data_IF_696874478782
#
_entry.id   IF_696874478782
#
_cell.length_a   1.000
_cell.length_b   1.000
_cell.length_c   1.000
_cell.angle_alpha   90.00
_cell.angle_beta   90.00
_cell.angle_gamma   90.00
#
_symmetry.space_group_name_H-M   'P 1'
#
loop_
_entity.id
_entity.type
_entity.pdbx_description
1 polymer ?
#
# COMPACT_ATOMS: atom_id res chain seq x y z
N UNK A 1 32.23 28.10 36.75
CA UNK A 1 30.56 28.19 36.59
C UNK A 1 30.06 27.81 38.15
N UNK A 2 30.79 27.29 38.78
CA UNK A 2 30.03 26.36 39.95
C UNK A 2 28.82 27.34 40.53
N UNK A 3 28.70 28.58 41.14
CA UNK A 3 27.87 29.05 41.61
C UNK A 3 26.28 28.69 40.75
N UNK A 4 26.24 29.38 39.33
CA UNK A 4 25.51 29.12 38.92
C UNK A 4 24.21 27.41 38.77
N UNK A 5 25.33 26.72 39.37
CA UNK A 5 24.71 25.06 39.21
C UNK A 5 24.51 25.00 40.27
N UNK A 6 24.45 25.73 41.32
CA UNK A 6 24.74 25.46 42.59
C UNK A 6 23.05 26.04 43.26
N UNK A 7 22.46 27.41 42.61
CA UNK A 7 21.62 28.10 42.80
C UNK A 7 20.33 27.24 42.20
N UNK A 8 20.55 26.79 41.04
CA UNK A 8 19.13 26.02 40.24
C UNK A 8 17.96 25.48 40.61
N UNK A 9 18.40 24.87 41.73
CA UNK A 9 17.21 24.79 42.70
C UNK A 9 16.05 25.41 43.00
N UNK A 10 16.76 27.08 43.02
CA UNK A 10 15.46 27.80 43.60
C UNK A 10 14.80 28.52 42.72
N UNK A 11 14.97 28.22 41.20
CA UNK A 11 14.16 28.25 40.24
C UNK A 11 13.43 27.28 39.60
N UNK A 12 13.91 25.63 40.21
CA UNK A 12 12.82 25.08 39.66
C UNK A 12 11.14 25.05 39.73
N UNK A 13 11.09 25.08 40.75
CA UNK A 13 9.21 24.98 40.44
C UNK A 13 8.49 26.20 39.17
N UNK A 14 9.47 27.51 39.29
CA UNK A 14 8.79 27.94 38.25
C UNK A 14 9.08 27.60 37.15
N UNK A 15 10.23 27.14 36.45
CA UNK A 15 10.93 26.27 35.42
C UNK A 15 9.77 24.65 34.74
N UNK A 16 9.11 24.17 36.21
CA UNK A 16 8.54 23.45 35.70
C UNK A 16 7.04 23.57 35.91
N UNK A 17 6.95 24.62 36.00
CA UNK A 17 5.03 25.21 36.01
C UNK A 17 5.33 25.66 34.33
N UNK A 18 6.18 26.40 33.99
CA UNK A 18 6.11 26.83 32.17
C UNK A 18 6.37 25.58 31.40
N UNK A 19 7.15 24.79 32.02
CA UNK A 19 7.37 23.42 31.22
C UNK A 19 6.22 22.64 31.16
N UNK A 20 5.11 22.57 31.84
CA UNK A 20 3.99 21.96 31.71
C UNK A 20 2.93 23.01 30.89
N UNK A 21 2.96 24.42 31.38
CA UNK A 21 1.84 24.79 30.56
C UNK A 21 2.27 24.98 28.56
N UNK A 22 3.73 24.66 28.70
CA UNK A 22 4.07 24.30 27.20
C UNK A 22 3.80 22.98 26.64
N UNK A 23 3.53 22.15 27.59
CA UNK A 23 3.43 20.24 27.19
C UNK A 23 1.61 20.40 27.43
N UNK A 24 1.27 21.33 27.89
CA UNK A 24 -0.65 21.07 27.57
C UNK A 24 -0.76 22.38 26.31
N UNK A 25 0.17 23.18 26.04
CA UNK A 25 0.00 23.84 24.05
C UNK A 25 0.63 22.88 23.36
N UNK A 26 1.33 22.00 23.41
CA UNK A 26 2.03 21.32 22.41
C UNK A 26 0.81 20.13 22.30
N UNK A 27 0.13 19.96 23.33
CA UNK A 27 -0.89 18.91 23.16
C UNK A 27 -2.08 19.11 22.63
N UNK A 28 -2.50 20.70 22.46
CA UNK A 28 -3.69 21.14 21.99
C UNK A 28 -3.11 21.02 20.84
N UNK A 29 -2.38 21.94 20.49
CA UNK A 29 -1.65 21.63 18.74
C UNK A 29 -1.79 20.56 18.19
N UNK A 30 -1.08 19.79 18.69
CA UNK A 30 -1.24 18.57 18.02
C UNK A 30 -2.50 17.62 17.76
N UNK A 31 -3.24 18.35 18.88
CA UNK A 31 -5.03 18.03 18.40
C UNK A 31 -5.80 18.32 17.45
N UNK A 32 -5.20 19.48 17.40
CA UNK A 32 -5.61 20.77 16.40
C UNK A 32 -4.90 20.51 15.09
N UNK A 33 -3.78 19.26 15.06
CA UNK A 33 -3.30 19.21 13.75
C UNK A 33 -3.53 17.70 13.58
N UNK A 34 -3.89 17.10 14.11
CA UNK A 34 -4.48 15.63 13.40
C UNK A 34 -5.94 15.65 13.25
N UNK A 35 -6.40 16.60 13.88
CA UNK A 35 -7.71 17.10 13.16
C UNK A 35 -8.03 17.60 11.91
N UNK A 36 -7.16 18.79 11.57
CA UNK A 36 -7.49 19.43 10.47
C UNK A 36 -6.79 18.94 9.06
N UNK A 37 -6.46 17.49 9.48
CA UNK A 37 -6.33 16.35 8.23
C UNK A 37 -7.97 16.46 7.27
N UNK A 38 -8.90 16.78 7.67
CA UNK A 38 -10.18 16.71 7.50
C UNK A 38 -10.22 17.95 6.23
N UNK A 39 -9.35 18.77 6.17
CA UNK A 39 -9.02 19.81 4.82
C UNK A 39 -8.30 18.97 4.17
N UNK A 40 -9.23 18.70 3.08
CA UNK A 40 -8.60 18.01 2.25
C UNK A 40 -7.39 18.00 1.90
N UNK A 41 -6.02 17.21 1.87
CA UNK A 41 -4.84 17.17 1.47
C UNK A 41 -4.77 17.78 0.13
N UNK A 42 -4.54 19.00 -0.46
CA UNK A 42 -4.35 19.37 -1.37
C UNK A 42 -3.50 18.54 -2.34
N UNK A 43 -3.66 17.05 -2.57
CA UNK A 43 -2.71 16.17 -2.86
C UNK A 43 -2.46 16.72 -4.28
N UNK A 44 -1.16 16.90 -4.32
CA UNK A 44 -0.80 17.19 -5.95
C UNK A 44 -1.09 16.34 -6.62
N UNK A 45 -1.39 15.89 -7.75
CA UNK A 45 -1.35 14.43 -8.78
C UNK A 45 -0.27 13.73 -8.97
N UNK A 46 -0.31 13.02 -7.83
CA UNK A 46 1.32 12.32 -7.93
C UNK A 46 1.34 11.82 -9.53
N UNK A 47 2.50 11.04 -9.22
CA UNK A 47 2.96 10.73 -10.63
C UNK A 47 1.93 9.12 -10.80
N UNK A 48 0.97 9.03 -12.09
CA UNK A 48 0.06 8.23 -11.88
C UNK A 48 0.69 6.65 -11.64
N UNK A 49 -0.32 6.00 -11.27
CA UNK A 49 -0.32 4.73 -10.52
C UNK A 49 0.61 3.60 -10.80
N UNK A 50 0.75 3.76 -12.67
CA UNK A 50 1.55 2.63 -13.51
C UNK A 50 2.83 3.07 -13.73
N UNK A 51 3.89 4.42 -13.57
CA UNK A 51 4.75 4.48 -13.57
C UNK A 51 5.35 4.08 -12.40
N UNK A 52 5.18 4.28 -11.31
CA UNK A 52 5.53 4.46 -9.84
C UNK A 52 5.60 2.56 -9.56
N UNK A 53 4.20 2.09 -10.36
CA UNK A 53 4.31 0.33 -9.72
C UNK A 53 5.36 -0.08 -10.35
N UNK A 54 5.80 -0.07 -11.92
CA UNK A 54 6.89 -0.43 -12.60
C UNK A 54 7.73 -0.33 -12.12
N UNK A 55 8.24 0.67 -11.18
CA UNK A 55 9.34 0.96 -10.42
C UNK A 55 9.55 0.16 -9.64
N UNK A 56 8.21 0.15 -8.65
CA UNK A 56 8.46 -0.78 -7.19
C UNK A 56 8.35 -2.08 -7.55
N UNK A 57 7.95 -2.78 -8.56
CA UNK A 57 8.06 -4.31 -9.48
C UNK A 57 9.58 -4.49 -9.34
N UNK A 58 10.53 -3.40 -10.09
CA UNK A 58 11.57 -3.41 -10.47
C UNK A 58 12.48 -3.26 -9.46
N UNK A 59 12.37 -2.76 -8.35
CA UNK A 59 13.46 -2.16 -7.17
C UNK A 59 13.47 -3.82 -6.45
N UNK A 60 14.72 -3.79 -6.21
CA UNK A 60 15.92 -5.25 -5.80
C UNK A 60 14.97 -5.86 -4.70
N UNK A 61 14.92 -4.71 -3.84
CA UNK A 61 14.72 -5.24 -2.09
C UNK A 61 13.30 -5.76 -2.34
N UNK A 62 12.05 -4.17 -2.55
CA UNK A 62 10.42 -4.50 -2.48
C UNK A 62 9.89 -4.77 -3.31
N UNK A 63 10.04 -5.06 -4.84
CA UNK A 63 9.69 -5.92 -5.91
C UNK A 63 9.61 -7.62 -5.85
N UNK A 64 10.72 -8.08 -4.81
CA UNK A 64 11.24 -9.45 -4.87
C UNK A 64 9.68 -10.35 -4.42
N UNK A 65 8.81 -10.06 -3.56
CA UNK A 65 7.66 -10.80 -3.25
C UNK A 65 6.83 -10.89 -4.68
N UNK A 66 6.72 -9.76 -5.28
CA UNK A 66 5.76 -9.20 -6.68
C UNK A 66 6.17 -10.24 -8.20
N UNK A 67 7.47 -9.83 -8.17
CA UNK A 67 8.40 -11.40 -8.58
C UNK A 67 7.98 -12.51 -8.64
N UNK A 68 8.08 -13.13 -7.73
CA UNK A 68 7.85 -14.72 -7.22
C UNK A 68 6.22 -14.87 -7.77
N UNK A 69 5.37 -13.64 -7.31
CA UNK A 69 3.59 -14.33 -7.44
C UNK A 69 3.22 -13.81 -9.17
N UNK A 70 4.42 -13.11 -9.86
CA UNK A 70 4.17 -12.81 -10.78
C UNK A 70 5.26 -12.98 -11.81
N UNK A 71 5.54 -14.70 -12.23
CA UNK A 71 6.66 -15.24 -13.22
C UNK A 71 6.52 -14.56 -14.60
N UNK A 72 5.48 -14.43 -14.79
CA UNK A 72 5.19 -13.76 -16.26
C UNK A 72 5.93 -11.53 -16.64
N UNK A 73 6.55 -11.03 -15.90
CA UNK A 73 6.63 -10.22 -15.85
C UNK A 73 7.96 -9.71 -15.88
N UNK A 74 9.03 -10.60 -15.77
CA UNK A 74 10.00 -10.80 -15.69
C UNK A 74 10.88 -12.14 -16.61
N UNK A 75 10.58 -11.80 -18.50
CA UNK A 75 11.21 -12.62 -19.01
C UNK A 75 10.45 -13.73 -19.30
N UNK A 76 9.84 -13.76 -20.59
CA UNK A 76 9.49 -14.96 -21.20
C UNK A 76 10.71 -15.82 -21.69
N UNK A 77 10.82 -16.59 -21.01
CA UNK A 77 11.78 -17.30 -21.49
C UNK A 77 11.70 -19.32 -21.10
N UNK A 78 10.14 -19.28 -20.91
CA UNK A 78 9.58 -20.82 -21.04
C UNK A 78 8.33 -20.47 -22.07
N UNK A 79 8.77 -20.52 -23.50
CA UNK A 79 7.98 -20.63 -24.03
C UNK A 79 7.58 -22.18 -24.07
N UNK A 80 6.86 -22.96 -23.70
CA UNK A 80 6.57 -24.54 -23.45
C UNK A 80 5.09 -24.50 -24.33
N UNK A 81 4.97 -25.70 -24.62
CA UNK A 81 3.96 -26.19 -26.50
C UNK A 81 2.96 -25.60 -26.05
N UNK A 82 2.40 -25.30 -27.17
CA UNK A 82 0.54 -24.67 -27.51
C UNK A 82 0.19 -26.05 -27.26
N UNK A 83 -0.56 -26.27 -26.19
CA UNK A 83 -1.36 -27.14 -26.01
C UNK A 83 -2.64 -27.14 -27.44
N UNK A 84 -2.46 -27.61 -28.72
CA UNK A 84 -3.48 -28.20 -29.40
C UNK A 84 -4.79 -28.85 -28.98
N UNK A 85 -5.71 -28.19 -28.64
CA UNK A 85 -6.58 -29.31 -28.41
C UNK A 85 -6.92 -30.37 -29.51
N UNK A 86 -6.63 -31.72 -29.02
CA UNK A 86 -7.22 -32.63 -29.96
C UNK A 86 -8.74 -32.32 -29.77
N UNK A 87 -9.70 -33.00 -31.16
CA UNK A 87 -10.82 -32.86 -30.96
C UNK A 87 -11.40 -33.70 -30.07
N UNK A 88 -12.50 -32.69 -29.52
CA UNK A 88 -13.66 -32.89 -28.38
C UNK A 88 -14.26 -34.22 -28.45
N UNK A 89 -14.91 -34.78 -27.78
CA UNK A 89 -15.95 -36.07 -28.02
C UNK A 89 -16.88 -35.60 -28.65
N UNK A 90 -17.01 -35.91 -29.94
CA UNK A 90 -18.40 -35.94 -31.09
C UNK A 90 -19.67 -36.24 -30.12
N UNK A 91 -20.12 -34.97 -29.29
CA UNK A 91 -21.58 -35.95 -28.86
C UNK A 91 -22.51 -35.69 -29.67
N UNK A 92 -22.93 -36.98 -30.58
CA UNK A 92 -24.07 -37.43 -31.25
C UNK A 92 -25.43 -37.50 -30.29
N UNK A 93 -25.70 -36.62 -30.46
CA UNK A 93 -27.16 -36.27 -30.07
C UNK A 93 -28.31 -37.15 -31.15
N UNK A 94 -28.36 -37.76 -30.74
CA UNK A 94 -29.56 -38.84 -31.48
C UNK A 94 -31.09 -38.54 -30.93
N UNK A 95 -31.53 -37.15 -31.89
CA UNK A 95 -33.00 -37.45 -31.98
C UNK A 95 -33.56 -38.55 -32.13
N UNK A 96 -34.59 -38.77 -31.31
CA UNK A 96 -35.38 -40.15 -31.46
C UNK A 96 -36.77 -39.57 -32.67
N UNK A 97 -36.36 -40.93 -33.35
CA UNK A 97 -36.98 -41.43 -34.56
C UNK A 97 -38.48 -40.99 -34.50
N UNK A 98 -39.26 -39.84 -34.69
CA UNK A 98 -40.95 -39.85 -34.69
C UNK A 98 -41.48 -40.84 -36.11
N UNK A 99 -42.23 -41.72 -35.61
CA UNK A 99 -43.37 -41.98 -36.62
C UNK A 99 -44.15 -40.67 -37.67
N UNK A 100 -44.02 -40.76 -38.61
CA UNK A 100 -45.17 -40.20 -39.66
C UNK A 100 -46.42 -41.07 -39.12
N UNK A 101 -47.89 -40.40 -39.16
CA UNK A 101 -48.86 -41.13 -39.08
C UNK A 101 -49.06 -41.02 -40.92
N UNK A 102 -50.05 -42.12 -41.76
CA UNK A 102 -50.45 -42.34 -42.88
C UNK A 102 -51.45 -41.92 -43.27
#
# INVERSE_FOLDING_TARGET
MRFAKKHNKEGLKKTQASNAKAMIACAEAIKALVKPQVVKPKVPKGPSHKPSRLAFIAHPKLGKQIRSFMPGVVGSKNQSPRFKPKHGPQRQLRLPKVPRPL
#
